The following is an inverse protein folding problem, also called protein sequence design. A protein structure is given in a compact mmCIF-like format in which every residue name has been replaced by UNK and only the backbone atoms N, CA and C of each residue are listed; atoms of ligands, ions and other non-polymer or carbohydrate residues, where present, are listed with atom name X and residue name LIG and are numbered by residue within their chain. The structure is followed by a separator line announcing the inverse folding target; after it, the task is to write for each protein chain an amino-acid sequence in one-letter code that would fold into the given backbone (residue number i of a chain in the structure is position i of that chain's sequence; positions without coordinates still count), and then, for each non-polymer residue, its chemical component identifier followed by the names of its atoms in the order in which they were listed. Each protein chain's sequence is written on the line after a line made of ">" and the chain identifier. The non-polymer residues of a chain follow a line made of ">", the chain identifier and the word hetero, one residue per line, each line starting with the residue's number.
data_IF_782824678852
#
_entry.id   IF_782824678852
#
_cell.length_a   1.000
_cell.length_b   1.000
_cell.length_c   1.000
_cell.angle_alpha   90.00
_cell.angle_beta   90.00
_cell.angle_gamma   90.00
#
_symmetry.space_group_name_H-M   'P 1'
#
loop_
_entity.id
_entity.type
_entity.pdbx_description
1 polymer ?
#
# COMPACT_ATOMS: atom_id res chain seq x y z
N UNK A 1 22.34 -15.31 3.77
CA UNK A 1 21.44 -14.02 3.31
C UNK A 1 21.16 -13.79 4.88
N UNK A 2 21.10 -12.05 5.30
CA UNK A 2 19.96 -11.58 6.18
C UNK A 2 18.50 -12.43 6.50
N UNK A 3 17.93 -13.24 6.61
CA UNK A 3 16.60 -13.74 6.55
C UNK A 3 15.50 -12.22 6.60
N UNK A 4 16.19 -11.47 7.57
CA UNK A 4 15.17 -9.89 7.68
C UNK A 4 15.33 -9.17 6.99
N UNK A 5 16.20 -8.96 5.92
CA UNK A 5 16.49 -7.98 5.20
C UNK A 5 15.83 -8.68 3.59
N UNK A 6 15.88 -10.23 3.44
CA UNK A 6 15.23 -10.71 2.31
C UNK A 6 13.49 -10.69 2.35
N UNK A 7 13.44 -11.16 3.41
CA UNK A 7 11.59 -10.57 4.05
C UNK A 7 11.13 -9.51 3.52
N UNK A 8 12.15 -8.14 4.31
CA UNK A 8 11.77 -6.71 4.06
C UNK A 8 11.49 -6.00 2.59
N UNK A 9 12.68 -6.88 1.38
CA UNK A 9 12.99 -6.35 -0.14
C UNK A 9 11.98 -7.07 -0.49
N UNK A 10 11.53 -8.22 -0.08
CA UNK A 10 10.31 -9.19 -0.60
C UNK A 10 9.16 -8.12 -0.92
N UNK A 11 8.97 -7.78 0.67
CA UNK A 11 7.82 -7.42 1.25
C UNK A 11 7.70 -5.62 0.36
N UNK A 12 9.25 -4.94 -0.10
CA UNK A 12 8.86 -3.45 -0.74
C UNK A 12 8.32 -3.86 -2.00
N UNK A 13 9.04 -4.60 -2.67
CA UNK A 13 8.71 -5.51 -4.05
C UNK A 13 6.95 -5.41 -4.16
N UNK A 14 6.57 -6.24 -3.11
CA UNK A 14 5.60 -6.96 -3.34
C UNK A 14 4.33 -5.45 -2.99
N UNK A 15 4.34 -4.56 -1.95
CA UNK A 15 4.05 -3.59 -1.79
C UNK A 15 3.72 -2.22 -2.37
N UNK A 16 5.27 -1.73 -3.41
CA UNK A 16 5.33 -1.33 -4.31
C UNK A 16 4.91 -1.94 -5.96
N UNK A 17 4.82 -2.93 -6.32
CA UNK A 17 4.18 -3.61 -7.18
C UNK A 17 2.25 -3.71 -7.12
N UNK A 18 1.92 -4.11 -5.93
CA UNK A 18 0.71 -3.56 -5.98
C UNK A 18 0.37 -2.37 -6.03
N UNK A 19 1.01 -1.04 -5.68
CA UNK A 19 0.69 0.39 -6.00
C UNK A 19 0.51 0.02 -7.52
N UNK A 20 1.71 -0.04 -7.95
CA UNK A 20 1.67 0.30 -9.89
C UNK A 20 1.24 -0.59 -10.51
N UNK A 21 0.17 -1.85 -9.89
CA UNK A 21 -0.59 -2.70 -10.57
C UNK A 21 -1.89 -2.01 -10.70
N UNK A 22 -2.04 -0.95 -9.48
CA UNK A 22 -3.49 -0.30 -8.76
C UNK A 22 -3.57 0.90 -10.50
N UNK A 23 -2.65 1.58 -10.49
CA UNK A 23 -1.93 2.77 -11.39
C UNK A 23 -2.03 1.82 -13.19
N UNK A 24 -1.36 0.71 -13.20
CA UNK A 24 -1.53 0.54 -14.49
C UNK A 24 -2.56 -0.48 -14.94
N UNK A 25 -3.51 -1.49 -14.26
CA UNK A 25 -4.50 -2.43 -14.72
C UNK A 25 -5.41 -1.89 -14.61
N UNK A 26 -6.13 -0.90 -14.01
CA UNK A 26 -7.25 -0.68 -13.88
C UNK A 26 -7.66 0.45 -15.10
N UNK A 27 -8.23 0.14 -15.76
CA UNK A 27 -8.83 0.52 -17.04
C UNK A 27 -10.03 1.17 -17.20
N UNK A 28 -11.51 0.35 -16.90
CA UNK A 28 -12.44 0.73 -16.75
C UNK A 28 -12.90 0.77 -15.43
N UNK A 29 -12.66 1.47 -14.57
CA UNK A 29 -13.03 1.24 -13.07
C UNK A 29 -13.89 2.79 -12.81
N UNK A 30 -15.04 1.92 -12.32
CA UNK A 30 -15.97 3.07 -11.47
C UNK A 30 -15.12 3.88 -10.09
N UNK A 31 -13.97 3.94 -9.59
CA UNK A 31 -13.30 4.13 -8.68
C UNK A 31 -12.89 5.31 -9.10
N UNK A 32 -12.86 6.18 -8.53
CA UNK A 32 -12.25 7.42 -8.59
C UNK A 32 -10.99 7.85 -8.39
N UNK A 33 -10.49 8.71 -9.15
CA UNK A 33 -8.94 8.70 -9.73
C UNK A 33 -8.53 8.93 -8.27
N UNK A 34 -8.85 9.85 -6.65
CA UNK A 34 -8.48 10.26 -5.96
C UNK A 34 -8.61 8.95 -5.03
N UNK A 35 -9.29 8.06 -5.12
CA UNK A 35 -9.16 6.71 -4.20
C UNK A 35 -8.02 5.73 -4.54
N UNK A 36 -7.99 6.25 -5.93
CA UNK A 36 -6.89 5.29 -6.60
C UNK A 36 -5.33 5.67 -6.61
N UNK A 37 -4.99 6.57 -6.62
CA UNK A 37 -3.77 7.46 -6.41
C UNK A 37 -3.77 7.38 -5.30
N UNK A 38 -4.63 7.56 -4.12
CA UNK A 38 -4.08 7.29 -2.66
C UNK A 38 -3.98 6.20 -2.59
N UNK A 39 -4.55 4.85 -2.67
CA UNK A 39 -4.40 3.76 -2.74
C UNK A 39 -2.78 3.39 -3.71
N UNK A 40 -2.57 3.67 -4.15
CA UNK A 40 -1.40 3.80 -4.92
C UNK A 40 -0.02 4.42 -3.66
N UNK A 41 -0.42 5.67 -3.79
CA UNK A 41 0.94 6.34 -2.92
C UNK A 41 1.55 5.84 -1.54
N UNK A 42 -0.15 5.37 -0.73
CA UNK A 42 -0.12 4.87 0.42
C UNK A 42 0.75 3.52 0.44
N UNK A 43 0.58 3.03 -1.12
CA UNK A 43 1.22 1.41 -0.79
C UNK A 43 2.64 1.16 -1.15
N UNK A 44 3.13 2.40 -1.89
CA UNK A 44 4.48 2.71 -2.43
C UNK A 44 5.35 3.51 -0.43
N UNK A 45 4.40 4.03 0.06
CA UNK A 45 4.94 4.67 1.32
C UNK A 45 5.39 3.34 2.40
N UNK A 46 4.94 2.68 2.28
CA UNK A 46 4.23 1.47 2.94
C UNK A 46 5.74 0.75 2.72
N UNK A 47 5.50 0.30 1.52
CA UNK A 47 6.91 -0.23 1.24
C UNK A 47 8.25 0.47 1.03
N UNK A 48 8.44 1.55 1.00
CA UNK A 48 9.56 2.19 1.26
C UNK A 48 9.54 2.25 2.86
N UNK A 49 9.04 2.52 3.57
CA UNK A 49 9.13 2.27 4.96
C UNK A 49 9.81 0.65 5.37
N UNK A 50 9.20 -0.14 4.84
CA UNK A 50 10.30 -1.96 4.90
C UNK A 50 11.55 -1.27 4.50
N UNK A 51 12.28 -0.73 3.84
CA UNK A 51 13.39 -0.11 3.55
C UNK A 51 14.24 0.39 4.74
N UNK A 52 13.26 1.24 5.30
CA UNK A 52 13.95 1.77 6.68
C UNK A 52 14.09 1.01 7.45
N UNK A 53 13.38 -0.20 7.56
CA UNK A 53 13.56 -1.49 8.75
C UNK A 53 14.41 -2.03 8.01
N UNK A 54 14.89 -2.46 7.11
CA UNK A 54 16.49 -3.08 6.92
C UNK A 54 17.26 -2.14 7.91
N UNK A 55 17.49 -0.56 7.19
CA UNK A 55 18.46 0.36 8.03
C UNK A 55 18.68 0.32 9.48
N UNK A 56 17.11 -0.14 10.01
CA UNK A 56 17.03 0.23 11.65
C UNK A 56 17.43 -0.73 12.46
N UNK A 57 17.10 -1.98 11.74
CA UNK A 57 16.80 -3.33 12.29
C UNK A 57 15.59 -3.77 12.86
N UNK A 58 14.87 -2.85 13.03
CA UNK A 58 13.69 -3.18 13.95
C UNK A 58 12.34 -2.06 13.73
N UNK A 59 11.10 -2.75 13.47
CA UNK A 59 9.95 -2.13 12.59
C UNK A 59 9.52 -1.15 13.82
N UNK A 60 10.07 -1.10 15.26
CA UNK A 60 9.36 -0.13 16.02
C UNK A 60 10.76 1.31 16.32
N UNK A 61 11.81 0.77 15.84
CA UNK A 61 12.80 1.97 15.97
C UNK A 61 13.14 2.75 14.73
N UNK A 62 13.35 4.05 14.32
CA UNK A 62 12.51 4.86 15.28
C UNK A 62 11.35 4.76 15.27
N UNK A 63 10.45 5.57 16.96
CA UNK A 63 9.25 4.93 17.02
C UNK A 63 8.65 5.98 15.92
N UNK A 64 8.64 6.87 15.14
CA UNK A 64 7.99 7.62 14.17
C UNK A 64 7.78 6.30 12.74
N UNK A 65 8.78 5.45 12.31
CA UNK A 65 7.91 4.15 11.73
C UNK A 65 6.96 3.18 12.22
N UNK A 66 6.86 3.22 13.30
CA UNK A 66 5.59 2.22 13.59
C UNK A 66 4.42 2.98 13.04
N UNK A 67 4.31 4.26 13.91
CA UNK A 67 3.55 5.07 13.37
C UNK A 67 2.81 5.49 11.75
N UNK A 68 3.83 5.12 11.50
CA UNK A 68 3.69 5.20 10.06
C UNK A 68 3.64 4.10 9.18
N UNK A 69 3.95 2.91 9.88
CA UNK A 69 3.37 1.35 9.17
C UNK A 69 1.98 1.44 9.85
N UNK A 70 1.46 1.68 10.80
CA UNK A 70 -0.19 1.85 11.29
C UNK A 70 -1.21 2.77 10.51
N UNK A 71 -0.48 3.64 10.06
CA UNK A 71 -0.99 5.00 9.41
C UNK A 71 -1.30 4.27 7.98
N UNK A 72 0.13 3.71 7.53
CA UNK A 72 0.00 3.07 6.19
C UNK A 72 -1.04 1.93 5.84
N UNK A 73 -1.38 1.07 7.16
CA UNK A 73 -1.75 0.00 7.19
C UNK A 73 -3.21 -0.08 6.88
N UNK A 74 -3.80 1.08 8.04
CA UNK A 74 -5.31 1.60 8.18
C UNK A 74 -5.30 2.39 6.89
N UNK A 75 -4.98 3.49 6.46
CA UNK A 75 -5.08 3.96 5.37
C UNK A 75 -5.73 3.01 4.38
N UNK A 76 -4.52 1.91 3.84
CA UNK A 76 -5.01 0.85 2.73
C UNK A 76 -5.67 0.70 2.89
N UNK A 77 -6.16 -0.29 4.29
CA UNK A 77 -7.98 -0.70 4.65
C UNK A 77 -9.01 0.20 4.44
N UNK A 78 -8.73 0.99 4.85
CA UNK A 78 -9.69 1.65 4.32
C UNK A 78 -9.94 2.34 2.56
N UNK A 79 -9.04 2.89 2.17
CA UNK A 79 -9.00 2.96 0.32
C UNK A 79 -9.26 1.55 -0.21
N UNK A 80 -9.23 0.67 0.41
CA UNK A 80 -9.29 -0.67 -0.14
C UNK A 80 -11.08 -1.42 -0.05
N UNK A 81 -11.26 -0.73 1.29
CA UNK A 81 -12.13 -0.80 1.53
C UNK A 81 -13.62 0.16 0.26
N UNK A 82 -13.11 1.35 0.49
CA UNK A 82 -14.17 2.25 -0.54
C UNK A 82 -13.84 2.11 -1.85
N UNK A 83 -12.61 1.75 -2.99
CA UNK A 83 -12.18 1.29 -3.65
C UNK A 83 -13.51 -0.07 -3.87
N UNK A 84 -13.49 -1.25 -2.74
CA UNK A 84 -15.02 -2.12 -2.98
C UNK A 84 -16.01 -1.69 -3.10
N UNK A 85 -16.06 -0.43 -2.26
CA UNK A 85 -17.61 -0.61 -2.16
C UNK A 85 -17.96 0.61 -3.88
N UNK A 86 -17.31 1.48 -4.56
CA UNK A 86 -17.05 2.05 -5.43
C UNK A 86 -17.20 0.85 -6.67
N UNK A 87 -16.64 -0.45 -6.91
CA UNK A 87 -16.34 -1.24 -7.75
C UNK A 87 -18.07 -1.65 -8.10
N UNK A 88 -18.51 -1.78 -6.86
CA UNK A 88 -19.72 -2.46 -6.56
C UNK A 88 -21.20 -1.52 -6.86
N UNK A 89 -21.50 -0.40 -6.73
CA UNK A 89 -22.07 0.70 -7.13
C UNK A 89 -22.10 1.10 -8.37
N UNK A 90 -20.68 0.94 -9.11
CA UNK A 90 -20.22 1.08 -10.64
C UNK A 90 -20.71 -0.57 -11.37
N UNK A 91 -21.37 -1.38 -10.95
CA UNK A 91 -21.56 -2.75 -11.48
C UNK A 91 -23.60 -2.59 -11.65
N UNK A 92 -23.83 -1.72 -10.39
CA UNK A 92 -25.05 -1.27 -10.22
C UNK A 92 -26.04 -0.59 -10.93
N UNK A 93 -25.27 0.30 -11.95
CA UNK A 93 -25.43 0.96 -12.34
C UNK A 93 -25.73 0.59 -14.37
N UNK A 94 -24.86 -0.10 -14.14
CA UNK A 94 -24.84 -1.10 -15.80
C UNK A 94 -25.77 -2.55 -15.94
#
# INVERSE_FOLDING_TARGET
>A
MDPVRTYNLIETVWWCGLGLATLLLERRSSVSLVVRYSLAVTLFVFGLSDLVEISTGAWWKPWPLAVLKFACGSGISLLALAWWRQTRRGKAEI
#
